data_IF_705180492697
#
_entry.id   IF_705180492697
#
_cell.length_a   1.000
_cell.length_b   1.000
_cell.length_c   1.000
_cell.angle_alpha   90.00
_cell.angle_beta   90.00
_cell.angle_gamma   90.00
#
_symmetry.space_group_name_H-M   'P 1'
#
loop_
_entity.id
_entity.type
_entity.pdbx_description
1 polymer ?
#
# COMPACT_ATOMS: atom_id res chain seq x y z
N UNK A 1 -5.91 13.01 9.12
CA UNK A 1 -5.11 12.14 10.27
C UNK A 1 -4.27 10.57 10.07
N UNK A 2 -4.14 10.03 10.81
CA UNK A 2 -3.29 9.02 11.11
C UNK A 2 -4.04 8.08 11.84
N UNK A 3 -4.18 7.23 10.82
CA UNK A 3 -5.69 5.59 11.53
C UNK A 3 -4.79 4.62 11.04
N UNK A 4 -4.91 3.80 11.86
CA UNK A 4 -4.41 2.03 12.69
C UNK A 4 -5.28 1.13 12.85
N UNK A 5 -5.06 0.09 12.75
CA UNK A 5 -5.56 -1.30 13.21
C UNK A 5 -4.45 -1.68 13.85
N UNK A 6 -4.99 -2.18 15.56
CA UNK A 6 -4.11 -2.87 15.94
C UNK A 6 -4.86 -3.92 16.74
N UNK A 7 -3.75 -5.15 17.13
CA UNK A 7 -4.17 -6.53 17.74
C UNK A 7 -4.80 -6.11 19.31
N UNK A 8 -5.92 -6.54 19.74
CA UNK A 8 -6.69 -6.67 20.96
C UNK A 8 -6.64 -8.23 21.14
N UNK A 9 -6.99 -8.39 23.03
CA UNK A 9 -6.48 -9.91 23.08
C UNK A 9 -7.37 -10.89 21.98
N UNK A 10 -8.38 -10.23 21.37
CA UNK A 10 -8.88 -11.67 20.75
C UNK A 10 -9.45 -11.56 19.57
N UNK A 11 -9.23 -9.80 19.01
CA UNK A 11 -9.94 -9.27 18.02
C UNK A 11 -9.14 -8.38 17.19
N UNK A 12 -9.13 -7.48 16.43
CA UNK A 12 -8.65 -6.41 16.20
C UNK A 12 -9.92 -5.16 16.25
N UNK A 13 -8.95 -3.76 16.19
CA UNK A 13 -10.11 -2.78 16.55
C UNK A 13 -8.96 -1.81 15.99
N UNK A 14 -9.86 -0.16 15.62
CA UNK A 14 -8.95 0.79 14.59
C UNK A 14 -9.07 1.62 15.58
N UNK A 15 -8.51 2.73 15.16
CA UNK A 15 -8.02 3.94 16.40
C UNK A 15 -7.39 5.03 15.40
N UNK A 16 -7.43 6.19 15.60
CA UNK A 16 -6.54 7.51 15.57
C UNK A 16 -5.14 7.81 16.01
N UNK A 17 -3.94 8.03 15.84
CA UNK A 17 -2.79 7.86 16.04
C UNK A 17 -2.54 9.34 16.61
N UNK A 18 -2.36 9.96 17.91
CA UNK A 18 -2.48 10.94 18.40
C UNK A 18 -1.22 11.50 18.82
N UNK A 19 0.02 11.84 18.36
CA UNK A 19 1.54 11.59 19.12
C UNK A 19 1.51 10.43 19.17
N UNK A 20 1.82 10.34 20.64
CA UNK A 20 2.78 9.16 21.25
C UNK A 20 1.18 7.93 21.59
N UNK A 21 -0.12 8.28 21.02
CA UNK A 21 -0.95 7.46 21.99
C UNK A 21 -2.38 7.00 20.83
N UNK A 22 -3.19 6.21 21.05
CA UNK A 22 -4.23 5.79 19.66
C UNK A 22 -5.74 6.11 20.58
N UNK A 23 -6.48 7.09 19.94
CA UNK A 23 -7.81 6.90 20.31
C UNK A 23 -8.69 6.02 19.95
N UNK A 24 -9.15 5.01 20.37
CA UNK A 24 -10.01 3.98 20.29
C UNK A 24 -11.50 4.35 19.44
N UNK A 25 -11.84 4.04 18.06
CA UNK A 25 -12.73 3.97 17.18
C UNK A 25 -13.79 3.00 17.34
N UNK A 26 -13.78 1.80 17.81
CA UNK A 26 -14.59 0.81 18.47
C UNK A 26 -14.84 0.46 16.92
N UNK A 27 -14.15 0.44 16.29
CA UNK A 27 -14.33 -0.41 14.66
C UNK A 27 -13.69 -1.67 14.39
N UNK A 28 -13.59 -2.48 13.94
CA UNK A 28 -12.58 -3.58 13.73
C UNK A 28 -11.82 -3.52 12.77
N UNK A 29 -11.72 -2.39 11.83
CA UNK A 29 -10.81 -2.23 10.88
C UNK A 29 -10.65 -0.83 10.47
N UNK A 30 -9.95 -0.44 9.84
CA UNK A 30 -9.66 1.04 8.97
C UNK A 30 -10.75 0.81 7.72
N UNK A 31 -11.30 -0.03 7.24
CA UNK A 31 -12.06 -0.29 6.09
C UNK A 31 -13.36 -0.08 6.59
N UNK A 32 -13.74 -0.69 7.99
CA UNK A 32 -15.31 -0.47 8.80
C UNK A 32 -15.59 1.37 8.96
N UNK A 33 -14.23 1.35 9.34
CA UNK A 33 -13.67 2.92 9.30
C UNK A 33 -14.40 4.22 8.22
N UNK A 34 -13.84 3.35 6.94
CA UNK A 34 -14.34 3.85 6.04
C UNK A 34 -15.60 3.76 5.35
N UNK A 35 -16.27 3.26 5.72
CA UNK A 35 -17.56 2.20 5.24
C UNK A 35 -18.86 3.50 5.94
N UNK A 36 -18.21 3.83 6.80
CA UNK A 36 -18.87 4.37 7.96
C UNK A 36 -18.63 5.82 8.61
N UNK A 37 -17.62 6.33 8.66
CA UNK A 37 -17.40 7.74 8.68
C UNK A 37 -16.53 8.28 7.62
N UNK A 38 -17.00 10.06 7.03
CA UNK A 38 -16.02 10.45 6.25
C UNK A 38 -15.07 11.57 7.06
N UNK A 39 -13.95 11.88 6.82
CA UNK A 39 -13.22 12.81 7.31
C UNK A 39 -13.81 13.78 8.52
N UNK A 40 -14.11 14.53 8.28
CA UNK A 40 -15.10 15.29 9.41
C UNK A 40 -15.74 14.58 10.34
N UNK A 41 -16.99 13.56 10.13
CA UNK A 41 -17.04 12.65 10.84
C UNK A 41 -16.01 12.24 12.50
N UNK A 42 -14.74 12.02 11.44
CA UNK A 42 -13.72 11.72 12.31
C UNK A 42 -13.23 12.12 13.04
N UNK A 43 -12.71 13.52 12.37
CA UNK A 43 -12.46 14.60 13.58
C UNK A 43 -13.27 15.32 14.66
N UNK A 44 -14.95 15.32 14.35
CA UNK A 44 -15.67 15.51 15.30
C UNK A 44 -15.81 14.30 16.67
N UNK A 45 -15.37 13.25 16.49
CA UNK A 45 -15.69 11.82 17.38
C UNK A 45 -14.72 12.62 18.08
N UNK A 46 -12.93 12.86 17.67
CA UNK A 46 -12.45 12.53 17.69
C UNK A 46 -11.72 13.96 19.01
N UNK A 47 -13.08 15.06 19.14
CA UNK A 47 -12.77 16.13 19.21
C UNK A 47 -13.56 16.28 20.36
N UNK A 48 -14.85 15.75 20.37
CA UNK A 48 -16.15 15.73 21.34
C UNK A 48 -15.83 14.22 22.33
N UNK A 49 -14.75 13.83 22.40
CA UNK A 49 -15.09 12.17 23.28
C UNK A 49 -14.10 12.55 24.47
N UNK A 50 -14.41 11.86 25.54
CA UNK A 50 -13.31 12.42 26.63
C UNK A 50 -12.95 10.58 26.69
N UNK A 51 -12.85 9.85 25.74
CA UNK A 51 -12.48 8.42 25.76
C UNK A 51 -10.73 8.07 26.02
N UNK A 52 -10.43 7.29 27.18
CA UNK A 52 -9.60 6.76 27.44
C UNK A 52 -7.94 6.51 26.48
N UNK A 53 -7.49 7.39 26.01
CA UNK A 53 -6.30 7.01 24.96
C UNK A 53 -5.43 6.13 25.12
N UNK A 54 -5.26 5.25 24.29
CA UNK A 54 -3.95 3.73 24.86
C UNK A 54 -2.79 4.50 24.29
N UNK A 55 -1.68 3.79 25.04
CA UNK A 55 -0.25 4.27 24.83
C UNK A 55 -0.37 3.27 23.46
N UNK A 56 0.58 4.08 22.25
CA UNK A 56 1.33 3.45 21.41
C UNK A 56 2.23 2.21 21.61
N UNK A 57 2.81 2.63 22.45
CA UNK A 57 3.94 0.92 22.68
C UNK A 57 3.15 0.01 23.64
N UNK A 58 2.39 0.40 23.58
CA UNK A 58 1.25 -1.40 24.49
C UNK A 58 0.27 -1.50 23.30
N UNK A 59 0.24 -1.38 22.15
CA UNK A 59 -0.43 -2.53 21.07
C UNK A 59 0.56 -2.54 20.00
N UNK A 60 -0.10 -3.69 19.24
CA UNK A 60 1.09 -4.14 17.95
C UNK A 60 -0.02 -3.78 16.45
N UNK A 61 0.15 -3.02 16.14
CA UNK A 61 0.07 -2.43 14.78
C UNK A 61 0.12 -3.65 13.69
N UNK A 62 -1.62 -3.50 13.12
CA UNK A 62 -1.35 -4.91 11.95
C UNK A 62 -1.92 -4.17 10.77
N UNK A 63 -2.10 -5.01 9.75
CA UNK A 63 -3.30 -4.83 8.54
C UNK A 63 -3.66 -3.61 8.24
N UNK A 64 -3.99 -2.75 8.27
CA UNK A 64 -5.65 -1.75 7.92
C UNK A 64 -6.85 -2.43 7.88
N UNK A 65 -6.67 -3.18 7.19
CA UNK A 65 -8.06 -4.50 6.89
C UNK A 65 -6.92 -5.56 6.10
N UNK A 66 -8.11 -6.91 5.84
CA UNK A 66 -7.35 -7.76 5.11
C UNK A 66 -8.41 -8.30 3.93
N UNK A 67 -9.32 -7.64 3.68
CA UNK A 67 -10.46 -7.94 2.92
C UNK A 67 -10.43 -6.99 1.94
N UNK A 68 -9.60 -6.00 0.69
CA UNK A 68 -10.07 -5.05 0.37
C UNK A 68 -11.02 -5.39 -0.90
N UNK A 69 -11.76 -4.71 -1.56
CA UNK A 69 -12.47 -5.32 -2.64
C UNK A 69 -11.88 -6.01 -3.77
N UNK A 70 -10.72 -5.09 -4.26
CA UNK A 70 -9.52 -5.36 -5.17
C UNK A 70 -8.57 -4.36 -4.82
N UNK A 71 -7.24 -5.18 -5.00
CA UNK A 71 -6.11 -4.64 -5.31
C UNK A 71 -5.21 -4.33 -7.07
N UNK A 72 -5.54 -3.20 -7.43
CA UNK A 72 -4.78 -2.58 -8.22
C UNK A 72 -2.96 -2.48 -8.20
N UNK A 73 -2.23 -2.99 -9.42
CA UNK A 73 -0.92 -3.11 -8.85
C UNK A 73 -0.56 -2.09 -10.44
N UNK A 74 0.40 -1.29 -10.28
CA UNK A 74 0.51 -0.56 -11.48
C UNK A 74 2.32 -1.01 -11.92
N UNK A 75 2.43 -1.75 -13.09
CA UNK A 75 3.65 -1.64 -13.40
C UNK A 75 4.38 -0.48 -14.15
N UNK A 76 5.44 -0.46 -13.72
CA UNK A 76 6.74 0.30 -14.78
C UNK A 76 6.37 1.99 -15.21
N UNK A 77 5.67 2.27 -13.77
CA UNK A 77 5.33 3.28 -13.58
C UNK A 77 5.59 4.47 -13.40
N UNK A 78 7.28 4.54 -12.57
CA UNK A 78 8.73 5.19 -12.80
C UNK A 78 9.48 5.05 -14.29
N UNK A 79 9.51 6.46 -14.62
CA UNK A 79 10.21 5.88 -15.86
C UNK A 79 12.34 5.19 -16.08
N UNK A 80 12.51 6.15 -14.86
CA UNK A 80 13.55 5.49 -14.67
C UNK A 80 13.81 3.90 -14.61
N UNK A 81 12.60 3.64 -13.28
CA UNK A 81 12.98 2.27 -13.36
C UNK A 81 12.64 1.34 -14.50
N UNK A 82 11.76 1.64 -15.43
CA UNK A 82 11.51 1.07 -16.47
C UNK A 82 12.83 1.18 -17.33
N UNK A 83 13.42 2.07 -16.96
CA UNK A 83 15.04 1.82 -18.13
C UNK A 83 16.13 0.67 -17.48
N UNK A 84 15.80 0.81 -16.34
CA UNK A 84 16.73 -0.43 -15.32
C UNK A 84 16.42 -1.66 -15.70
N UNK A 85 15.30 -1.94 -16.15
CA UNK A 85 14.72 -3.31 -16.72
C UNK A 85 14.64 -3.51 -18.35
N UNK A 86 15.35 -2.49 -19.21
CA UNK A 86 15.54 -2.50 -20.21
C UNK A 86 14.04 -2.47 -21.51
N UNK A 87 12.59 -1.92 -20.17
CA UNK A 87 11.65 -2.17 -20.55
C UNK A 87 10.86 -0.52 -21.11
N UNK A 88 10.26 -0.49 -21.72
CA UNK A 88 9.35 1.65 -22.01
C UNK A 88 8.80 1.23 -20.90
N UNK A 89 8.90 2.31 -20.03
CA UNK A 89 7.14 2.86 -19.65
C UNK A 89 6.15 3.63 -20.38
N UNK A 90 4.89 2.69 -20.04
CA UNK A 90 3.78 2.95 -20.82
C UNK A 90 3.69 4.42 -20.60
N UNK A 91 3.12 4.74 -21.55
CA UNK A 91 3.12 7.04 -22.20
C UNK A 91 1.64 7.06 -22.21
N UNK A 92 0.82 6.16 -22.98
CA UNK A 92 -0.93 6.22 -22.89
C UNK A 92 -1.48 5.86 -22.00
N UNK A 93 -1.56 4.63 -21.74
CA UNK A 93 -2.28 4.17 -20.49
C UNK A 93 -1.91 3.19 -19.49
N UNK A 94 -1.63 3.20 -18.35
CA UNK A 94 -1.35 2.39 -17.37
C UNK A 94 -1.36 1.08 -17.42
N UNK A 95 0.38 0.26 -17.18
CA UNK A 95 0.51 -1.29 -17.48
C UNK A 95 -0.55 -1.54 -15.75
N UNK A 96 -1.65 -2.31 -15.41
CA UNK A 96 -2.11 -2.41 -14.59
C UNK A 96 -2.53 -3.90 -14.41
N UNK A 97 -2.71 -4.65 -13.07
CA UNK A 97 -2.77 -6.12 -12.95
C UNK A 97 -3.73 -5.99 -11.29
N UNK A 98 -4.27 -7.00 -11.08
CA UNK A 98 -4.93 -7.12 -10.27
C UNK A 98 -4.24 -8.28 -8.94
N UNK A 99 -4.09 -8.34 -7.88
CA UNK A 99 -3.70 -8.79 -6.78
C UNK A 99 -4.81 -9.70 -5.78
N UNK A 100 -4.70 -11.00 -5.56
CA UNK A 100 -5.60 -11.41 -4.64
C UNK A 100 -5.58 -11.23 -3.44
N UNK A 101 -6.77 -11.00 -2.61
CA UNK A 101 -6.24 -10.86 -0.87
C UNK A 101 -5.47 -11.92 -0.40
N UNK A 102 -5.19 -13.46 -0.89
CA UNK A 102 -4.72 -14.55 -0.12
C UNK A 102 -2.58 -13.80 -0.59
N UNK A 103 -2.51 -12.65 -1.45
CA UNK A 103 -1.11 -12.27 -1.06
C UNK A 103 -0.84 -11.61 0.20
N UNK A 104 -1.91 -11.07 0.84
CA UNK A 104 -1.58 -10.29 2.09
C UNK A 104 -1.21 -10.29 2.67
N UNK A 105 0.08 -10.04 3.52
CA UNK A 105 0.99 -10.06 5.15
C UNK A 105 1.11 -9.43 5.37
N UNK A 106 0.72 -9.26 6.84
CA UNK A 106 0.64 -8.26 7.80
C UNK A 106 2.31 -7.84 7.95
N UNK A 107 2.36 -6.30 8.05
CA UNK A 107 3.69 -5.48 8.73
C UNK A 107 4.39 -5.99 9.76
N UNK A 108 5.44 -6.57 9.54
CA UNK A 108 6.25 -7.20 10.68
C UNK A 108 6.79 -8.57 10.53
N UNK A 109 5.58 -9.44 9.48
CA UNK A 109 5.32 -10.60 9.56
C UNK A 109 6.78 -11.16 8.41
N UNK A 110 6.70 -12.50 8.23
CA UNK A 110 7.92 -13.03 6.65
C UNK A 110 7.02 -13.04 5.61
N UNK A 111 7.83 -12.46 4.73
CA UNK A 111 7.95 -12.65 3.29
C UNK A 111 8.25 -14.33 3.13
N UNK A 112 7.42 -15.05 2.35
CA UNK A 112 7.86 -16.06 1.64
C UNK A 112 8.54 -16.42 0.84
N UNK A 113 9.92 -16.53 0.47
CA UNK A 113 10.24 -16.61 -1.12
C UNK A 113 9.63 -18.00 -1.91
N UNK A 114 9.16 -17.98 -2.40
CA UNK A 114 8.72 -19.08 -2.91
C UNK A 114 9.53 -20.46 -4.05
N UNK A 115 9.40 -21.60 -3.78
CA UNK A 115 10.31 -22.25 -4.29
C UNK A 115 10.48 -22.32 -5.99
N UNK A 116 9.35 -21.28 -6.53
CA UNK A 116 9.91 -21.83 -7.84
C UNK A 116 10.13 -20.39 -8.75
N UNK A 117 10.66 -19.87 -7.83
CA UNK A 117 11.51 -18.52 -8.21
C UNK A 117 12.55 -18.73 -7.85
N UNK A 118 13.61 -18.37 -8.15
CA UNK A 118 15.09 -18.01 -8.32
C UNK A 118 15.49 -16.66 -7.90
N UNK A 119 14.56 -15.76 -8.33
CA UNK A 119 14.67 -14.18 -8.40
C UNK A 119 13.16 -13.41 -7.88
N UNK A 120 13.09 -13.44 -6.22
CA UNK A 120 12.14 -12.35 -5.93
C UNK A 120 12.97 -11.22 -5.68
N UNK A 121 11.61 -10.08 -6.49
CA UNK A 121 12.27 -8.74 -5.81
C UNK A 121 11.40 -7.74 -5.00
N UNK A 122 11.34 -7.05 -4.03
CA UNK A 122 10.90 -6.36 -3.16
C UNK A 122 10.60 -4.77 -3.81
N UNK A 123 9.25 -4.37 -3.99
CA UNK A 123 9.04 -3.18 -4.27
C UNK A 123 8.05 -1.84 -3.74
N UNK A 124 8.95 -1.33 -3.45
CA UNK A 124 8.17 0.04 -2.50
C UNK A 124 7.35 0.78 -3.29
N UNK A 125 6.17 1.25 -2.87
CA UNK A 125 4.92 1.44 -3.11
C UNK A 125 4.37 2.95 -2.48
N UNK A 126 3.57 3.98 -2.92
CA UNK A 126 2.48 4.68 -2.27
C UNK A 126 1.39 4.25 -2.61
N UNK A 127 0.38 3.74 -1.90
CA UNK A 127 -0.48 2.76 -1.64
C UNK A 127 -1.69 4.11 -1.77
N UNK A 128 -2.77 4.41 -2.42
CA UNK A 128 -4.26 4.87 -2.70
C UNK A 128 -5.08 4.31 -2.08
N UNK A 129 -5.65 4.72 -1.27
CA UNK A 129 -7.07 4.17 -0.60
C UNK A 129 -8.65 4.45 -0.93
N UNK A 130 -9.16 4.06 -1.66
CA UNK A 130 -10.73 4.30 -2.06
C UNK A 130 -11.30 4.46 -1.19
N UNK A 131 -12.13 5.56 -0.65
CA UNK A 131 -13.19 6.03 0.05
C UNK A 131 -14.10 6.24 -0.03
N UNK A 132 -14.96 6.58 -1.25
CA UNK A 132 -16.35 6.76 -2.19
C UNK A 132 -16.39 5.36 -3.06
N UNK A 133 -17.72 5.02 -3.32
CA UNK A 133 -17.79 3.62 -4.06
C UNK A 133 -17.91 5.08 -5.72
N UNK A 134 -17.50 4.88 -6.83
CA UNK A 134 -17.35 5.37 -7.72
C UNK A 134 -17.16 4.83 -9.23
N UNK A 135 -18.05 5.19 -10.12
CA UNK A 135 -17.88 4.94 -11.50
C UNK A 135 -17.38 6.26 -12.57
N UNK A 136 -16.43 6.20 -13.37
CA UNK A 136 -16.01 7.21 -14.45
C UNK A 136 -15.95 8.76 -14.19
N UNK A 137 -15.06 8.43 -12.92
CA UNK A 137 -14.86 9.94 -12.30
C UNK A 137 -13.41 10.44 -13.11
N UNK A 138 -13.81 12.05 -13.13
CA UNK A 138 -12.99 13.11 -14.08
C UNK A 138 -11.44 12.97 -13.15
N UNK A 139 -10.52 13.55 -13.86
CA UNK A 139 -9.05 13.73 -12.76
C UNK A 139 -9.87 15.11 -11.99
N UNK A 140 -10.12 15.70 -11.99
CA UNK A 140 -10.90 16.66 -11.18
C UNK A 140 -11.46 16.18 -10.22
N UNK A 141 -12.18 14.86 -10.52
CA UNK A 141 -13.53 14.94 -9.38
C UNK A 141 -12.49 13.33 -8.85
N UNK A 142 -11.63 12.86 -8.99
CA UNK A 142 -10.90 11.83 -8.75
C UNK A 142 -10.43 12.28 -7.13
N UNK A 143 -9.85 13.35 -6.87
CA UNK A 143 -9.06 13.39 -5.09
C UNK A 143 -10.63 13.24 -4.28
N UNK A 144 -11.91 13.61 -4.82
CA UNK A 144 -13.25 13.68 -4.06
C UNK A 144 -13.44 12.41 -3.48
N UNK A 145 -12.85 11.14 -3.54
CA UNK A 145 -12.96 10.04 -3.70
C UNK A 145 -12.21 9.04 -3.46
N UNK A 146 -11.06 9.24 -2.97
CA UNK A 146 -9.70 9.09 -2.15
C UNK A 146 -9.69 9.47 -0.60
N UNK A 147 -9.79 8.34 0.44
CA UNK A 147 -9.53 8.47 1.29
C UNK A 147 -8.42 8.55 2.28
N UNK A 148 -7.10 8.07 1.60
CA UNK A 148 -6.08 8.41 2.14
C UNK A 148 -5.10 7.65 1.42
N UNK A 149 -3.83 7.61 1.47
CA UNK A 149 -2.88 7.01 1.59
C UNK A 149 -2.21 6.00 2.38
N UNK A 150 -1.01 5.50 1.62
CA UNK A 150 -0.80 4.18 2.91
C UNK A 150 0.85 3.71 2.24
N UNK A 151 1.92 3.25 3.11
CA UNK A 151 3.20 2.44 2.69
C UNK A 151 2.27 0.76 1.58
N UNK A 152 3.09 0.63 0.75
CA UNK A 152 3.42 -0.51 0.20
C UNK A 152 4.52 -1.23 -0.29
N UNK A 153 4.53 -2.65 0.43
CA UNK A 153 5.91 -3.52 -0.47
C UNK A 153 5.04 -4.62 -1.05
N UNK A 154 5.40 -4.05 -2.73
CA UNK A 154 5.00 -5.32 -3.64
C UNK A 154 5.67 -6.18 -4.60
N UNK A 155 5.59 -7.50 -3.78
CA UNK A 155 6.82 -8.39 -4.53
C UNK A 155 6.36 -9.48 -5.69
N UNK A 156 7.70 -9.59 -6.33
CA UNK A 156 7.55 -10.45 -7.58
C UNK A 156 8.29 -11.01 -8.21
N UNK A 157 7.80 -12.26 -8.41
CA UNK A 157 8.72 -13.48 -8.86
C UNK A 157 8.84 -13.19 -10.37
N UNK A 158 9.99 -12.02 -10.27
CA UNK A 158 10.76 -11.37 -11.61
C UNK A 158 11.39 -12.92 -13.01
N UNK A 159 11.87 -13.47 -12.32
CA UNK A 159 12.34 -14.96 -13.27
C UNK A 159 11.21 -15.63 -14.25
N UNK A 160 10.42 -15.47 -13.18
CA UNK A 160 8.98 -16.30 -13.70
C UNK A 160 8.36 -14.80 -15.18
N UNK A 161 8.22 -13.98 -14.65
CA UNK A 161 7.61 -12.68 -15.33
C UNK A 161 8.61 -12.55 -16.59
N UNK A 162 10.23 -12.22 -16.29
CA UNK A 162 11.36 -12.22 -17.49
C UNK A 162 10.99 -13.83 -18.21
N UNK A 163 10.57 -14.59 -18.22
CA UNK A 163 10.05 -16.16 -18.92
C UNK A 163 8.61 -15.75 -20.09
N UNK A 164 7.88 -14.87 -19.60
CA UNK A 164 7.38 -14.07 -20.01
C UNK A 164 6.14 -13.87 -19.79
N UNK A 165 5.69 -12.29 -20.68
CA UNK A 165 5.26 -11.30 -19.48
C UNK A 165 3.63 -11.37 -19.14
N UNK A 166 3.20 -12.83 -19.84
CA UNK A 166 1.42 -12.73 -19.80
C UNK A 166 1.63 -13.96 -18.38
N UNK A 167 2.67 -14.02 -18.08
CA UNK A 167 2.76 -14.48 -16.63
C UNK A 167 2.50 -13.86 -15.25
N UNK A 168 2.41 -12.82 -15.42
CA UNK A 168 2.46 -11.31 -14.38
C UNK A 168 1.28 -11.58 -13.50
N UNK A 169 0.15 -12.51 -13.52
CA UNK A 169 -0.79 -12.69 -12.24
C UNK A 169 0.03 -13.77 -11.69
N UNK A 170 0.95 -14.48 -12.14
CA UNK A 170 1.15 -15.91 -11.60
C UNK A 170 2.64 -14.97 -10.88
N UNK A 171 3.38 -14.02 -11.34
CA UNK A 171 4.68 -13.57 -10.55
C UNK A 171 4.44 -12.32 -9.49
N UNK A 172 3.36 -12.06 -9.60
CA UNK A 172 2.85 -11.26 -8.42
C UNK A 172 1.72 -11.91 -7.19
N UNK A 173 1.27 -13.19 -7.54
CA UNK A 173 0.12 -13.36 -6.79
C UNK A 173 0.29 -14.62 -5.73
N UNK A 174 1.82 -15.10 -5.78
CA UNK A 174 2.32 -15.91 -4.47
C UNK A 174 1.32 -15.20 -3.42
N UNK A 175 1.13 -16.54 -2.04
CA UNK A 175 0.87 -15.70 -0.85
C UNK A 175 2.01 -15.07 -0.17
N UNK A 176 1.96 -14.21 0.64
CA UNK A 176 2.81 -12.88 1.00
C UNK A 176 3.49 -12.15 0.74
N UNK A 177 2.85 -12.08 -0.88
CA UNK A 177 3.56 -11.08 -1.99
C UNK A 177 2.88 -9.80 -1.83
N UNK A 178 1.93 -9.25 -1.01
CA UNK A 178 1.70 -8.18 -1.06
C UNK A 178 1.48 -7.48 0.57
N UNK A 179 2.69 -6.51 0.77
CA UNK A 179 2.07 -5.90 2.56
C UNK A 179 1.86 -4.59 2.43
N UNK A 180 0.99 -4.19 3.08
CA UNK A 180 1.05 -2.48 3.14
C UNK A 180 0.43 -2.32 4.52
N UNK A 181 0.16 -0.96 4.97
CA UNK A 181 0.47 -0.32 6.15
C UNK A 181 1.04 -0.14 6.69
N UNK A 182 1.32 0.07 7.97
CA UNK A 182 0.98 -0.28 9.41
C UNK A 182 -0.38 1.05 9.29
N UNK A 183 -0.07 2.06 8.51
CA UNK A 183 -0.71 3.56 8.62
C UNK A 183 -1.87 3.62 7.85
N UNK A 184 -2.70 4.09 7.65
CA UNK A 184 -3.38 4.91 6.50
C UNK A 184 -3.73 6.77 7.24
N UNK A 185 -3.46 7.57 6.53
CA UNK A 185 -2.96 8.55 6.21
C UNK A 185 -3.96 9.37 5.37
N UNK A 186 -5.20 9.99 6.04
CA UNK A 186 -6.05 10.21 5.50
C UNK A 186 -5.46 11.52 4.10
N UNK A 187 -6.32 12.22 3.20
CA UNK A 187 -5.79 12.78 1.62
C UNK A 187 -5.60 14.00 2.31
N UNK A 188 -6.20 14.88 3.45
CA UNK A 188 -6.46 15.83 3.45
C UNK A 188 -4.90 16.49 4.47
N UNK A 189 -4.10 15.19 4.81
CA UNK A 189 -2.75 15.72 5.76
C UNK A 189 -2.02 15.79 4.92
N UNK A 190 -2.14 15.68 3.24
CA UNK A 190 -0.66 15.72 2.27
C UNK A 190 -1.43 16.82 2.01
N UNK A 191 -0.64 18.10 1.99
CA UNK A 191 -0.70 19.54 0.77
C UNK A 191 -0.37 19.04 -0.28
N UNK A 192 0.36 18.39 -0.59
CA UNK A 192 1.17 18.23 -2.03
C UNK A 192 1.46 16.65 -2.51
N UNK A 193 0.32 15.57 -2.75
CA UNK A 193 0.78 14.24 -3.06
C UNK A 193 1.80 14.10 -4.03
N UNK A 194 2.21 15.04 -4.92
CA UNK A 194 3.10 15.00 -6.13
C UNK A 194 4.93 15.30 -5.44
N UNK A 195 5.05 15.95 -4.37
CA UNK A 195 6.34 16.18 -3.86
C UNK A 195 6.43 14.98 -2.58
N UNK A 196 5.66 14.33 -2.45
CA UNK A 196 6.44 13.23 -1.84
C UNK A 196 7.18 12.01 -2.10
N UNK A 197 8.05 11.84 -1.44
CA UNK A 197 8.91 10.59 -2.09
C UNK A 197 8.64 9.41 -1.09
N UNK A 198 8.86 8.56 -2.18
CA UNK A 198 8.55 7.27 -2.33
C UNK A 198 10.48 6.36 -2.22
N UNK A 199 10.72 5.43 -1.17
CA UNK A 199 11.37 4.78 -0.91
C UNK A 199 11.75 3.31 -0.66
N UNK A 200 12.48 2.63 -1.51
CA UNK A 200 12.72 1.15 -1.49
C UNK A 200 14.33 0.76 -0.47
N UNK A 201 13.27 0.28 0.66
CA UNK A 201 14.68 0.12 1.72
C UNK A 201 15.02 -1.76 1.66
N UNK A 202 16.78 -2.19 1.98
CA UNK A 202 17.16 -3.24 1.68
C UNK A 202 17.80 -3.43 2.90
N UNK A 203 17.83 -4.06 4.30
CA UNK A 203 18.25 -3.98 5.21
C UNK A 203 18.92 -2.71 6.12
N UNK A 204 18.01 -1.59 5.81
CA UNK A 204 18.31 -0.40 6.24
C UNK A 204 18.82 0.51 5.07
N UNK A 205 19.14 0.38 4.11
CA UNK A 205 19.96 1.06 3.44
C UNK A 205 19.21 1.14 1.98
N UNK A 206 19.01 2.79 1.62
CA UNK A 206 18.15 3.41 0.05
C UNK A 206 18.44 2.48 -0.23
N UNK A 207 18.12 1.77 -0.96
CA UNK A 207 18.58 1.10 -2.72
C UNK A 207 17.79 1.58 -4.14
N UNK A 208 16.30 2.00 -4.15
CA UNK A 208 15.68 2.80 -4.58
C UNK A 208 15.12 4.31 -4.28
N UNK A 209 14.56 5.44 -4.76
CA UNK A 209 14.28 6.55 -4.12
C UNK A 209 13.92 7.25 -5.74
N UNK A 210 12.62 8.01 -5.24
CA UNK A 210 12.21 9.12 -6.45
C UNK A 210 10.99 9.40 -5.75
N UNK A 211 10.03 10.75 -6.31
CA UNK A 211 9.62 11.76 -5.93
C UNK A 211 8.23 11.22 -6.88
N UNK A 212 6.53 11.36 -6.50
CA UNK A 212 5.49 10.80 -6.84
C UNK A 212 5.39 11.97 -8.59
N UNK A 213 5.70 13.13 -8.43
CA UNK A 213 5.80 13.75 -9.57
C UNK A 213 6.49 13.34 -11.01
N UNK A 214 7.48 12.48 -10.57
CA UNK A 214 8.17 11.94 -11.48
C UNK A 214 7.14 10.17 -12.27
N UNK A 215 6.22 10.00 -11.27
CA UNK A 215 5.65 8.90 -12.05
C UNK A 215 5.19 8.92 -13.77
N UNK A 216 4.78 8.18 -14.72
CA UNK A 216 4.48 8.32 -15.77
C UNK A 216 2.82 8.83 -15.53
N UNK A 217 1.98 7.97 -14.68
CA UNK A 217 0.57 8.11 -14.45
C UNK A 217 0.64 8.43 -12.63
N UNK A 218 -0.01 9.78 -12.75
CA UNK A 218 0.12 10.02 -10.95
C UNK A 218 -0.81 9.85 -10.16
N UNK A 219 -1.61 9.77 -8.95
CA UNK A 219 -2.81 8.97 -8.36
C UNK A 219 -3.79 9.41 -8.48
N UNK A 220 -3.54 10.69 -9.08
CA UNK A 220 -5.27 11.16 -9.38
C UNK A 220 -5.66 10.52 -10.77
N UNK A 221 -5.03 10.29 -11.75
CA UNK A 221 -4.65 9.86 -12.72
C UNK A 221 -5.66 8.59 -13.11
N UNK A 222 -4.38 7.64 -12.36
CA UNK A 222 -4.72 6.03 -11.58
C UNK A 222 -6.33 6.10 -11.09
N UNK A 223 -6.91 6.77 -10.47
CA UNK A 223 -7.99 6.83 -10.05
C UNK A 223 -8.94 7.09 -10.67
N UNK A 224 -8.82 8.12 -11.72
CA UNK A 224 -9.85 8.50 -13.15
C UNK A 224 -9.73 7.46 -14.05
N UNK A 225 -8.55 7.03 -14.26
CA UNK A 225 -8.47 5.72 -15.36
C UNK A 225 -9.23 4.20 -14.51
N UNK A 226 -8.65 4.10 -13.83
CA UNK A 226 -9.63 2.56 -13.24
C UNK A 226 -10.70 2.80 -13.17
N UNK A 227 -11.33 4.22 -12.85
CA UNK A 227 -12.86 4.22 -12.45
C UNK A 227 -13.37 4.03 -13.92
N UNK A 228 -12.80 4.23 -15.03
CA UNK A 228 -13.63 3.86 -16.38
C UNK A 228 -13.10 2.61 -16.55
N UNK A 229 -12.24 1.35 -15.98
CA UNK A 229 -12.37 0.04 -16.32
C UNK A 229 -13.70 -0.14 -15.38
N UNK A 230 -13.60 -0.09 -14.01
CA UNK A 230 -14.73 -0.67 -12.91
C UNK A 230 -14.77 0.02 -12.23
N UNK A 231 -16.28 -0.03 -11.75
CA UNK A 231 -16.29 0.39 -10.04
C UNK A 231 -15.60 0.19 -9.28
N UNK A 232 -15.20 1.81 -8.93
CA UNK A 232 -14.32 1.68 -7.60
C UNK A 232 -14.85 1.45 -6.21
N UNK A 233 -15.05 0.52 -5.36
CA UNK A 233 -15.15 0.46 -3.75
C UNK A 233 -14.27 1.25 -2.72
N UNK A 234 -14.86 1.17 -1.61
CA UNK A 234 -14.51 2.00 -0.76
C UNK A 234 -13.47 0.80 -0.24
N UNK A 235 -12.43 0.89 0.17
CA UNK A 235 -11.51 0.13 0.61
C UNK A 235 -10.80 -0.51 -0.27
N UNK A 236 -11.04 -0.35 -1.85
CA UNK A 236 -10.27 -0.59 -2.59
C UNK A 236 -8.93 -0.11 -2.49
N UNK A 237 -7.25 -0.60 -3.25
CA UNK A 237 -6.29 -0.36 -3.06
C UNK A 237 -5.92 -0.05 -4.53
N UNK A 238 -5.02 1.00 -4.94
CA UNK A 238 -3.91 1.23 -6.01
C UNK A 238 -2.82 1.44 -5.57
N UNK A 239 -1.81 0.42 -5.87
CA UNK A 239 -0.73 0.54 -5.59
C UNK A 239 0.27 0.74 -6.54
N UNK A 240 0.74 2.14 -6.79
CA UNK A 240 1.07 3.14 -7.65
C UNK A 240 2.24 2.85 -8.72
N UNK A 241 2.93 1.66 -8.24
CA UNK A 241 4.26 1.73 -8.97
C UNK A 241 5.55 2.27 -8.02
N UNK A 242 6.84 1.24 -8.32
CA UNK A 242 7.94 1.57 -7.19
C UNK A 242 8.77 2.23 -7.98
N UNK A 243 9.74 2.92 -7.09
CA UNK A 243 11.07 3.83 -7.92
C UNK A 243 12.39 2.81 -8.11
N UNK A 244 12.19 1.59 -7.38
CA UNK A 244 13.05 0.71 -8.10
C UNK A 244 12.67 -0.35 -7.11
N UNK A 245 13.05 -1.80 -7.73
CA UNK A 245 12.84 -2.78 -7.40
C UNK A 245 14.20 -3.95 -6.90
N UNK A 246 14.42 -4.43 -5.63
CA UNK A 246 15.64 -5.27 -5.14
C UNK A 246 14.99 -6.15 -5.06
N UNK A 247 16.24 -6.88 -5.47
CA UNK A 247 16.07 -8.98 -4.94
C UNK A 247 16.26 -8.65 -3.70
N UNK A 248 15.74 -9.62 -3.08
CA UNK A 248 15.55 -10.19 -2.18
C UNK A 248 16.06 -11.59 -1.87
N UNK A 249 16.73 -11.73 -0.26
CA UNK A 249 17.12 -13.47 -0.12
C UNK A 249 16.45 -13.38 0.92
N UNK A 250 17.02 -14.72 1.80
CA UNK A 250 16.41 -15.20 3.56
C UNK A 250 17.39 -14.35 3.98
N UNK A 251 16.68 -14.04 5.30
CA UNK A 251 17.28 -13.38 6.43
C UNK A 251 17.59 -11.80 6.24
N UNK A 252 17.06 -11.26 4.50
CA UNK A 252 16.74 -9.80 4.38
C UNK A 252 15.54 -9.19 5.18
N UNK A 253 15.71 -7.72 5.08
CA UNK A 253 14.93 -7.06 5.76
C UNK A 253 14.30 -6.12 4.39
N UNK A 254 13.03 -6.13 4.15
CA UNK A 254 12.93 -4.93 2.62
C UNK A 254 11.66 -4.08 3.62
N UNK A 255 11.57 -2.75 3.02
CA UNK A 255 11.03 -1.68 3.56
C UNK A 255 10.69 -1.05 2.65
N UNK A 256 9.59 -0.29 3.27
CA UNK A 256 9.13 0.96 2.24
C UNK A 256 8.62 2.07 3.11
N UNK A 257 9.78 3.57 2.42
CA UNK A 257 9.19 4.59 3.12
C UNK A 257 8.40 5.75 2.45
N UNK A 258 7.23 6.13 2.92
CA UNK A 258 6.24 7.53 2.00
C UNK A 258 6.52 8.39 2.49
N UNK A 259 7.16 9.75 2.39
CA UNK A 259 7.23 11.10 2.81
C UNK A 259 5.87 11.57 3.49
N UNK A 260 5.81 11.82 4.64
CA UNK A 260 4.16 12.28 5.46
C UNK A 260 3.46 10.94 5.86
N UNK A 261 3.24 9.75 5.36
CA UNK A 261 2.84 8.73 5.43
C UNK A 261 3.13 7.70 6.36
N UNK A 262 4.65 6.85 6.58
CA UNK A 262 5.06 6.38 7.33
C UNK A 262 6.04 5.45 6.59
N UNK A 263 6.41 4.25 7.41
CA UNK A 263 7.27 3.07 6.64
C UNK A 263 6.73 1.90 7.38
N UNK A 264 7.05 1.00 6.36
CA UNK A 264 6.39 -0.45 6.52
C UNK A 264 7.43 -1.72 6.37
N UNK A 265 7.65 -2.63 7.01
CA UNK A 265 9.04 -3.26 7.05
C UNK A 265 8.74 -4.56 7.31
N UNK A 266 9.67 -5.77 6.46
CA UNK A 266 8.94 -6.90 6.65
C UNK A 266 10.46 -7.73 6.36
N UNK A 267 10.73 -8.95 7.10
CA UNK A 267 11.66 -10.13 7.16
C UNK A 267 10.84 -11.16 6.24
N UNK A 268 12.38 -11.39 5.35
CA UNK A 268 12.32 -12.22 4.29
C UNK A 268 13.13 -13.45 4.52
N UNK A 269 12.20 -14.71 4.35
CA UNK A 269 12.40 -15.73 4.35
C UNK A 269 12.26 -16.72 3.08
N UNK A 270 13.07 -17.94 3.37
CA UNK A 270 12.77 -18.91 2.15
C UNK A 270 12.09 -20.18 2.65
N UNK A 271 10.90 -20.24 1.60
CA UNK A 271 10.10 -21.09 1.98
C UNK A 271 10.69 -23.11 2.49
N UNK A 272 11.50 -22.80 1.77
CA UNK A 272 12.40 -24.47 1.93
C UNK A 272 12.93 -24.28 3.20
N UNK A 273 13.02 -23.43 4.59
CA UNK A 273 13.32 -23.45 5.84
C UNK A 273 12.39 -23.54 6.71
N UNK A 274 11.17 -23.76 6.30
CA UNK A 274 10.02 -23.81 7.22
C UNK A 274 9.40 -25.14 6.83
#
# INVERSE_FOLDING_TARGET
MRLCTYLDVDSTQSGVILGDSVYPLGESSIKDVILKYDVADLNRIVSDDDEALIDLKDIELTNPYLDPPKIWGIGLNYREHAKDLDENSPDQEPASFMKPTTTIVAPGSPIMLPVQSDRVTGEAELGVIIGKRCKDVSLTQASQVIFGYTTIIDMTAEDILRRNPRFLTRSKSFDTFFSFGPVVVTADEIDDISAVTVRTILNGEVGAENIVANMTFGPLELVSFHSHVMTLEPGDIISTGTPGALKLSDGDQIGCTVEGVGSLYNPVVDKSEV
#
